data_IF_894761137924
#
_entry.id   IF_894761137924
#
_cell.length_a   1.000
_cell.length_b   1.000
_cell.length_c   1.000
_cell.angle_alpha   90.00
_cell.angle_beta   90.00
_cell.angle_gamma   90.00
#
_symmetry.space_group_name_H-M   'P 1'
#
loop_
_entity.id
_entity.type
_entity.pdbx_description
1 polymer ?
#
# COMPACT_ATOMS: atom_id res chain seq x y z
N UNK A 1 4.95 18.41 8.69
CA UNK A 1 5.94 17.73 9.44
C UNK A 1 6.02 16.57 8.38
N UNK A 2 4.98 15.93 7.76
CA UNK A 2 5.42 14.80 6.81
C UNK A 2 6.22 14.95 5.93
N UNK A 3 5.97 15.99 5.11
CA UNK A 3 6.75 16.43 3.67
C UNK A 3 8.27 16.27 4.11
N UNK A 4 8.44 16.78 5.55
CA UNK A 4 10.14 16.76 5.73
C UNK A 4 10.89 15.17 5.88
N UNK A 5 9.73 14.52 6.38
CA UNK A 5 10.16 13.08 6.74
C UNK A 5 10.32 12.21 5.35
N UNK A 6 9.12 12.20 4.50
CA UNK A 6 9.35 11.45 2.96
C UNK A 6 10.36 12.03 2.70
N UNK A 7 10.24 13.10 2.17
CA UNK A 7 11.24 13.79 1.43
C UNK A 7 12.42 13.58 1.35
N UNK A 8 13.26 13.40 2.75
CA UNK A 8 14.04 13.00 3.38
C UNK A 8 14.90 11.24 2.73
N UNK A 9 13.51 10.88 2.62
CA UNK A 9 13.90 8.88 2.81
C UNK A 9 14.12 8.82 1.41
N UNK A 10 13.19 9.52 0.18
CA UNK A 10 12.84 9.43 -1.40
C UNK A 10 14.46 9.93 -2.12
N UNK A 11 15.30 10.48 -1.61
CA UNK A 11 16.68 11.17 -2.14
C UNK A 11 17.46 9.87 -1.94
N UNK A 12 17.82 9.13 -0.38
CA UNK A 12 18.54 8.18 -0.78
C UNK A 12 17.71 6.55 -0.94
N UNK A 13 16.61 6.69 -1.40
CA UNK A 13 16.45 5.78 -2.34
C UNK A 13 16.25 5.95 -3.88
N UNK A 14 16.11 6.94 -4.01
CA UNK A 14 16.59 7.21 -5.78
C UNK A 14 18.40 6.84 -5.90
N UNK A 15 18.74 7.04 -5.26
CA UNK A 15 20.19 7.04 -5.02
C UNK A 15 20.87 5.32 -4.91
N UNK A 16 19.90 4.79 -4.03
CA UNK A 16 20.33 3.23 -3.52
C UNK A 16 19.92 2.86 -5.14
N UNK A 17 18.71 2.82 -5.38
CA UNK A 17 17.93 2.17 -6.62
C UNK A 17 18.92 2.81 -8.08
N UNK A 18 19.70 3.77 -8.31
CA UNK A 18 20.35 4.62 -9.69
C UNK A 18 22.12 4.02 -9.04
N UNK A 19 22.29 3.52 -7.60
CA UNK A 19 23.54 2.99 -7.88
C UNK A 19 23.92 1.33 -8.58
N UNK A 20 22.79 0.75 -8.31
CA UNK A 20 22.59 -0.40 -8.51
C UNK A 20 22.79 -0.80 -10.54
N UNK A 21 23.44 -1.48 -10.86
CA UNK A 21 24.37 -2.04 -12.65
C UNK A 21 23.30 -3.17 -12.71
N UNK A 22 23.53 -4.48 -11.46
CA UNK A 22 22.78 -5.11 -12.34
C UNK A 22 21.50 -6.17 -11.18
N UNK A 23 20.93 -6.67 -11.16
CA UNK A 23 19.60 -7.44 -10.40
C UNK A 23 20.54 -7.90 -9.10
N UNK A 24 21.61 -8.48 -9.45
CA UNK A 24 22.57 -9.32 -8.82
C UNK A 24 22.96 -8.48 -7.55
N UNK A 25 23.44 -6.83 -7.98
CA UNK A 25 23.75 -5.99 -7.17
C UNK A 25 22.74 -5.64 -6.09
N UNK A 26 21.49 -4.84 -6.77
CA UNK A 26 20.30 -5.32 -6.07
C UNK A 26 19.72 -6.00 -4.87
N UNK A 27 20.06 -7.23 -5.08
CA UNK A 27 19.61 -8.53 -4.34
C UNK A 27 21.12 -8.34 -2.91
N UNK A 28 22.21 -8.73 -3.08
CA UNK A 28 23.28 -8.49 -2.65
C UNK A 28 23.89 -7.00 -1.77
N UNK A 29 23.05 -5.86 -2.54
CA UNK A 29 23.92 -4.40 -1.78
C UNK A 29 22.27 -4.52 -0.77
N UNK A 30 21.46 -4.86 -1.29
CA UNK A 30 20.34 -4.96 -0.21
C UNK A 30 20.51 -6.25 0.85
N UNK A 31 20.98 -6.89 0.54
CA UNK A 31 21.28 -8.33 2.01
C UNK A 31 22.31 -7.58 2.69
N UNK A 32 22.97 -7.25 2.16
CA UNK A 32 24.13 -6.60 2.74
C UNK A 32 23.67 -5.33 3.56
N UNK A 33 22.85 -4.48 3.11
CA UNK A 33 22.00 -3.33 3.98
C UNK A 33 21.52 -3.58 5.02
N UNK A 34 20.94 -4.98 4.81
CA UNK A 34 20.12 -5.36 6.24
C UNK A 34 20.56 -5.98 7.09
N UNK A 35 21.87 -6.54 6.85
CA UNK A 35 22.71 -7.14 7.90
C UNK A 35 23.75 -6.47 8.43
N UNK A 36 23.43 -5.14 7.77
CA UNK A 36 24.46 -4.31 8.79
C UNK A 36 26.18 -4.19 8.05
N UNK A 37 26.44 -5.09 6.91
CA UNK A 37 27.71 -5.34 6.45
C UNK A 37 28.07 -3.93 5.71
N UNK A 38 29.03 -3.46 5.39
CA UNK A 38 29.29 -2.04 4.95
C UNK A 38 29.56 -2.00 3.28
N UNK A 39 27.80 -1.69 2.84
CA UNK A 39 27.37 -1.63 1.82
C UNK A 39 27.66 -0.28 0.85
N UNK A 40 28.05 -0.18 0.10
CA UNK A 40 28.06 0.94 -0.78
C UNK A 40 27.37 2.46 -0.21
N UNK A 41 26.06 2.27 -0.32
CA UNK A 41 24.88 2.72 0.58
C UNK A 41 23.85 2.06 1.08
N UNK A 42 24.11 2.50 2.18
CA UNK A 42 22.66 2.50 3.56
C UNK A 42 21.80 2.72 2.82
N UNK A 43 20.32 1.70 2.78
CA UNK A 43 19.25 1.96 3.36
C UNK A 43 18.37 2.47 4.11
N UNK A 44 17.23 3.36 4.70
CA UNK A 44 16.94 3.61 5.66
C UNK A 44 16.12 2.30 6.20
N UNK A 45 15.89 2.10 7.71
CA UNK A 45 14.85 0.80 7.60
C UNK A 45 13.37 0.66 7.17
N UNK A 46 13.09 1.95 7.44
CA UNK A 46 11.84 2.28 6.80
C UNK A 46 11.55 1.59 5.33
N UNK A 47 13.07 1.79 4.55
CA UNK A 47 12.49 1.25 3.43
C UNK A 47 12.86 -0.11 2.90
N UNK A 48 13.55 -0.80 3.88
CA UNK A 48 14.08 -1.87 4.01
C UNK A 48 12.60 -2.87 4.28
N UNK A 49 11.37 -2.44 5.13
CA UNK A 49 10.39 -3.37 5.63
C UNK A 49 9.50 -3.64 4.14
N UNK A 50 9.41 -3.07 2.93
CA UNK A 50 8.31 -2.86 2.12
C UNK A 50 9.08 -4.64 1.31
N UNK A 51 10.25 -4.42 1.35
CA UNK A 51 10.86 -5.71 0.30
C UNK A 51 11.04 -6.59 1.64
N UNK A 52 11.23 -6.90 3.31
CA UNK A 52 11.19 -7.85 3.72
C UNK A 52 9.71 -8.64 3.99
N UNK A 53 8.83 -7.70 4.18
CA UNK A 53 7.47 -7.74 4.14
C UNK A 53 6.61 -8.40 2.97
N UNK A 54 7.42 -8.56 1.73
CA UNK A 54 7.12 -9.67 0.59
C UNK A 54 7.23 -10.59 0.61
N UNK A 55 6.39 -11.60 0.24
CA UNK A 55 5.95 -13.13 0.42
C UNK A 55 7.07 -13.77 -0.61
N UNK A 56 6.93 -12.75 -1.73
CA UNK A 56 7.89 -13.73 -2.91
C UNK A 56 9.21 -13.94 -2.37
N UNK A 57 9.79 -11.94 -2.06
CA UNK A 57 11.24 -11.68 -1.88
C UNK A 57 11.27 -12.78 -0.71
N UNK A 58 10.67 -13.05 0.62
CA UNK A 58 11.29 -14.09 1.41
C UNK A 58 11.26 -15.49 0.69
N UNK A 59 10.35 -15.98 0.49
CA UNK A 59 10.47 -17.08 -0.24
C UNK A 59 12.10 -17.44 -1.24
N UNK A 60 12.16 -16.74 -2.10
CA UNK A 60 13.70 -16.49 -2.87
C UNK A 60 14.59 -16.14 -1.77
N UNK A 61 14.89 -15.52 -0.87
CA UNK A 61 15.84 -15.60 0.08
C UNK A 61 16.10 -17.15 0.55
N UNK A 62 14.68 -17.47 1.23
CA UNK A 62 14.91 -19.10 2.04
C UNK A 62 15.13 -19.88 0.87
N UNK A 63 14.74 -19.50 -0.39
CA UNK A 63 15.37 -21.27 -1.56
C UNK A 63 17.04 -20.46 -0.89
N UNK A 64 17.28 -19.41 -1.23
CA UNK A 64 18.73 -18.86 -1.73
C UNK A 64 19.48 -19.80 -0.96
N UNK A 65 19.14 -19.66 0.95
CA UNK A 65 19.86 -19.87 1.94
C UNK A 65 19.79 -21.36 1.76
N UNK A 66 19.18 -22.02 1.40
CA UNK A 66 18.63 -23.62 1.31
C UNK A 66 20.12 -24.14 0.34
N UNK A 67 19.86 -23.18 -0.86
CA UNK A 67 21.07 -23.60 -1.72
C UNK A 67 21.84 -23.93 -0.93
N UNK A 68 22.38 -22.64 -0.76
CA UNK A 68 24.06 -22.17 0.37
C UNK A 68 23.91 -23.34 1.80
N UNK A 69 22.89 -24.30 1.99
CA UNK A 69 23.43 -24.86 2.99
C UNK A 69 23.89 -26.62 2.01
N UNK A 70 22.95 -26.54 1.31
CA UNK A 70 23.31 -27.88 0.30
C UNK A 70 24.76 -27.89 -0.61
N UNK A 71 24.79 -26.22 -1.44
CA UNK A 71 26.38 -26.50 -1.32
C UNK A 71 27.54 -26.80 -0.49
N UNK A 72 27.48 -25.85 0.82
CA UNK A 72 28.72 -26.80 2.06
C UNK A 72 28.11 -28.35 2.25
N UNK A 73 27.27 -28.99 1.74
CA UNK A 73 26.99 -30.29 2.60
C UNK A 73 27.78 -31.02 1.56
N UNK A 74 27.40 -30.38 0.31
CA UNK A 74 27.99 -30.97 -1.04
C UNK A 74 29.41 -31.48 -1.21
N UNK A 75 29.95 -29.82 -1.10
CA UNK A 75 31.64 -29.63 -1.02
C UNK A 75 32.16 -30.38 -0.03
N UNK A 76 31.73 -30.49 1.62
CA UNK A 76 32.54 -31.74 2.50
C UNK A 76 32.04 -32.74 2.24
N UNK A 77 31.12 -33.41 1.52
CA UNK A 77 31.27 -34.68 0.49
C UNK A 77 32.07 -35.14 -0.69
N UNK A 78 32.28 -33.69 -0.98
CA UNK A 78 32.88 -33.89 -2.38
C UNK A 78 33.51 -35.44 -3.13
N UNK A 79 34.75 -36.04 -1.86
CA UNK A 79 35.19 -36.82 -2.41
C UNK A 79 34.63 -38.28 -2.23
N UNK A 80 33.49 -38.37 -1.78
CA UNK A 80 32.31 -39.78 -1.59
C UNK A 80 31.33 -39.77 -2.50
N UNK A 81 31.59 -38.19 -3.18
CA UNK A 81 30.06 -38.32 -4.39
C UNK A 81 30.84 -38.12 -5.86
N UNK A 82 32.40 -38.37 -5.85
CA UNK A 82 32.58 -38.23 -7.07
C UNK A 82 32.07 -37.44 -8.42
N UNK A 83 31.90 -37.60 -9.55
CA UNK A 83 31.43 -36.84 -10.28
C UNK A 83 29.93 -36.47 -10.30
N UNK A 84 29.04 -37.15 -9.50
CA UNK A 84 27.74 -36.62 -9.08
C UNK A 84 27.89 -35.81 -7.81
N UNK A 85 28.42 -35.60 -7.36
CA UNK A 85 29.00 -34.49 -6.35
C UNK A 85 29.52 -32.79 -7.31
N UNK A 86 30.22 -33.09 -8.45
CA UNK A 86 30.69 -32.04 -8.96
C UNK A 86 29.60 -31.71 -10.13
N UNK A 87 28.57 -32.50 -10.57
CA UNK A 87 27.39 -32.28 -11.36
C UNK A 87 26.43 -31.82 -10.85
N UNK A 88 26.19 -31.64 -9.56
CA UNK A 88 25.42 -31.11 -8.49
C UNK A 88 25.89 -29.93 -8.16
N UNK A 89 26.66 -29.51 -7.79
CA UNK A 89 27.66 -28.70 -7.14
C UNK A 89 27.42 -26.93 -8.73
N UNK A 90 27.84 -27.95 -9.79
CA UNK A 90 27.53 -26.84 -10.96
C UNK A 90 25.74 -26.82 -11.11
N UNK A 91 25.04 -27.57 -10.69
CA UNK A 91 23.70 -27.21 -10.72
C UNK A 91 23.18 -26.19 -9.61
N UNK A 92 23.70 -26.55 -8.74
CA UNK A 92 23.50 -25.48 -7.75
C UNK A 92 23.64 -24.28 -7.38
N UNK A 93 24.91 -23.98 -8.22
CA UNK A 93 25.63 -22.82 -8.43
C UNK A 93 24.69 -22.47 -9.60
N UNK A 94 24.54 -22.61 -10.79
CA UNK A 94 23.63 -22.68 -11.77
C UNK A 94 22.14 -22.00 -11.02
N UNK A 95 21.18 -22.45 -9.94
CA UNK A 95 20.03 -22.34 -9.49
C UNK A 95 20.68 -21.36 -8.32
N UNK A 96 21.39 -21.29 -7.46
CA UNK A 96 22.22 -19.79 -6.84
C UNK A 96 21.58 -19.05 -7.61
N UNK A 97 22.66 -18.81 -8.59
CA UNK A 97 22.70 -17.47 -9.29
C UNK A 97 21.45 -16.95 -10.20
N UNK A 98 20.87 -18.30 -10.89
CA UNK A 98 19.26 -17.88 -11.41
C UNK A 98 18.25 -17.38 -10.07
N UNK A 99 18.39 -18.01 -8.84
CA UNK A 99 17.41 -17.44 -7.86
C UNK A 99 18.03 -15.98 -7.16
N UNK A 100 19.27 -15.84 -7.39
CA UNK A 100 20.15 -14.19 -7.03
C UNK A 100 19.26 -13.54 -7.81
N UNK A 101 19.20 -13.24 -9.10
CA UNK A 101 18.74 -12.47 -10.10
C UNK A 101 17.31 -12.20 -10.02
N UNK A 102 16.63 -13.39 -9.51
CA UNK A 102 14.64 -13.71 -9.43
C UNK A 102 14.68 -12.64 -8.28
N UNK A 103 15.37 -12.84 -7.47
CA UNK A 103 15.54 -12.11 -6.18
C UNK A 103 15.60 -10.35 -6.26
N UNK A 104 17.06 -10.25 -6.70
CA UNK A 104 17.40 -8.42 -7.50
C UNK A 104 16.23 -7.68 -8.20
N UNK A 105 15.55 -8.65 -9.05
CA UNK A 105 14.50 -8.02 -10.31
C UNK A 105 13.15 -7.92 -8.91
N UNK A 106 12.86 -8.72 -8.14
CA UNK A 106 12.07 -8.32 -7.16
C UNK A 106 12.52 -7.21 -6.14
N UNK A 107 13.38 -6.99 -5.83
CA UNK A 107 13.85 -5.84 -4.89
C UNK A 107 13.76 -4.84 -5.75
N UNK A 108 14.15 -4.48 -6.97
CA UNK A 108 13.74 -3.76 -7.83
C UNK A 108 12.70 -3.37 -8.15
N UNK A 109 11.58 -4.19 -8.40
CA UNK A 109 10.50 -3.96 -8.38
C UNK A 109 9.66 -3.29 -7.59
N UNK A 110 10.04 -4.18 -5.99
CA UNK A 110 9.40 -3.51 -4.84
C UNK A 110 10.19 -1.99 -4.77
N UNK A 111 11.09 -1.76 -5.02
CA UNK A 111 11.32 -0.16 -4.33
C UNK A 111 11.19 0.67 -5.42
N UNK A 112 11.35 0.29 -6.89
CA UNK A 112 10.85 0.99 -8.02
C UNK A 112 9.00 1.30 -7.67
N UNK A 113 8.45 0.54 -7.19
CA UNK A 113 7.21 0.89 -6.94
C UNK A 113 7.11 1.74 -5.99
N UNK A 114 7.84 1.43 -5.02
CA UNK A 114 7.85 2.65 -3.59
C UNK A 114 8.46 3.59 -3.67
N UNK A 115 9.19 4.31 -5.47
CA UNK A 115 9.53 5.51 -5.40
C UNK A 115 8.24 5.67 -6.18
N UNK A 116 7.67 5.83 -7.19
CA UNK A 116 6.42 5.58 -7.51
C UNK A 116 5.15 6.06 -6.96
N UNK A 117 4.84 5.05 -5.51
CA UNK A 117 3.63 5.47 -4.77
C UNK A 117 3.93 6.79 -3.81
N UNK A 118 5.42 6.72 -3.45
CA UNK A 118 5.74 8.15 -2.86
C UNK A 118 5.52 9.57 -3.62
N UNK A 119 5.85 9.51 -4.78
CA UNK A 119 5.80 10.49 -5.22
C UNK A 119 4.24 10.50 -5.93
N UNK A 120 3.08 9.54 -5.87
CA UNK A 120 1.99 9.55 -5.82
C UNK A 120 1.34 10.40 -4.96
N UNK A 121 1.77 9.92 -3.52
CA UNK A 121 1.17 10.79 -2.15
C UNK A 121 1.71 11.87 -2.30
N UNK A 122 2.69 12.37 -2.60
CA UNK A 122 3.16 13.83 -2.80
C UNK A 122 2.41 14.49 -3.47
N UNK A 123 1.51 14.08 -4.51
CA UNK A 123 0.63 14.85 -5.48
C UNK A 123 -0.64 14.82 -4.84
N UNK A 124 -1.05 13.72 -4.52
CA UNK A 124 -2.65 13.87 -3.44
C UNK A 124 -2.23 14.54 -2.46
N UNK A 125 -1.14 15.26 -1.63
CA UNK A 125 -1.15 15.86 -0.55
C UNK A 125 -0.96 17.20 -1.12
N UNK A 126 -0.66 17.69 -2.11
CA UNK A 126 -0.65 18.57 -2.68
C UNK A 126 -2.14 19.27 -3.43
N UNK A 127 -2.67 18.58 -3.69
CA UNK A 127 -4.06 18.54 -3.91
C UNK A 127 -5.43 18.73 -2.83
N UNK A 128 -4.82 17.96 -1.83
CA UNK A 128 -5.64 18.33 -0.16
C UNK A 128 -5.15 19.95 0.12
N UNK A 129 -4.01 20.14 0.45
CA UNK A 129 -3.75 21.32 0.36
C UNK A 129 -4.11 22.44 0.03
N UNK A 130 -3.99 22.40 -1.28
CA UNK A 130 -4.77 23.45 -2.07
C UNK A 130 -7.06 23.41 -1.87
N UNK A 131 -7.12 22.49 -2.08
CA UNK A 131 -8.59 22.07 -1.70
C UNK A 131 -9.33 23.06 -0.40
N UNK A 132 -8.00 22.70 0.47
CA UNK A 132 -8.08 23.30 2.25
C UNK A 132 -7.98 24.77 2.41
N UNK A 133 -7.18 25.25 1.22
CA UNK A 133 -6.88 26.95 1.25
C UNK A 133 -7.98 27.24 0.63
N UNK A 134 -8.68 26.63 -0.58
CA UNK A 134 -9.40 27.19 -1.41
C UNK A 134 -11.03 27.16 -0.47
N UNK A 135 -11.35 25.88 0.38
CA UNK A 135 -12.41 26.00 1.26
C UNK A 135 -11.99 26.90 2.24
N UNK A 136 -10.57 27.51 2.87
CA UNK A 136 -10.27 28.33 3.65
C UNK A 136 -10.93 29.93 3.00
N UNK A 137 -10.69 29.87 1.80
CA UNK A 137 -11.01 31.41 1.22
C UNK A 137 -12.28 31.78 0.83
N UNK A 138 -13.22 30.52 0.66
CA UNK A 138 -14.73 30.28 0.04
C UNK A 138 -15.41 30.66 1.66
N UNK A 139 -14.92 30.02 2.54
CA UNK A 139 -15.20 30.39 4.17
C UNK A 139 -15.10 32.09 4.19
N UNK A 140 -14.21 32.45 4.23
CA UNK A 140 -13.57 33.53 4.23
C UNK A 140 -14.80 34.79 3.56
N UNK A 141 -14.58 34.65 2.55
CA UNK A 141 -15.64 35.63 1.42
C UNK A 141 -17.18 34.87 1.48
N UNK A 142 -17.56 34.43 2.37
CA UNK A 142 -18.80 34.33 2.49
C UNK A 142 -19.26 35.09 4.09
N UNK A 143 -17.71 35.27 5.27
CA UNK A 143 -17.93 35.79 6.01
C UNK A 143 -18.01 37.56 5.57
N UNK A 144 -16.77 37.59 4.70
CA UNK A 144 -17.04 39.08 4.35
C UNK A 144 -19.02 39.54 3.47
N UNK A 145 -18.90 38.73 3.08
CA UNK A 145 -20.57 38.77 2.12
C UNK A 145 -21.19 39.16 2.89
N UNK A 146 -21.44 38.72 3.91
CA UNK A 146 -22.90 38.58 5.07
C UNK A 146 -22.09 39.97 6.04
N UNK A 147 -20.58 40.71 5.94
CA UNK A 147 -20.28 41.16 6.69
C UNK A 147 -20.52 42.68 6.36
N UNK A 148 -20.04 42.75 4.95
CA UNK A 148 -20.65 43.74 3.79
C UNK A 148 -21.94 44.30 3.26
N UNK A 149 -22.84 43.61 3.82
CA UNK A 149 -24.24 44.01 3.78
C UNK A 149 -24.92 43.19 2.19
N UNK A 150 -24.08 42.44 1.44
CA UNK A 150 -24.04 42.15 0.52
C UNK A 150 -25.25 40.58 0.31
N UNK A 151 -25.71 40.46 1.42
CA UNK A 151 -26.83 39.66 1.79
C UNK A 151 -28.11 40.26 0.78
N UNK A 152 -27.92 40.08 -0.40
CA UNK A 152 -28.92 40.35 -1.60
C UNK A 152 -29.92 39.16 -0.82
N UNK A 153 -31.52 40.28 -0.81
CA UNK A 153 -32.75 39.73 -0.17
C UNK A 153 -32.85 39.19 -1.77
N UNK A 154 -32.71 37.43 -1.79
CA UNK A 154 -33.19 36.56 -2.62
C UNK A 154 -32.85 35.44 -2.49
N UNK A 155 -33.54 34.23 -1.59
CA UNK A 155 -34.57 33.70 -1.35
C UNK A 155 -35.45 34.08 -0.19
N UNK A 156 -36.31 34.65 -0.11
CA UNK A 156 -37.37 34.80 1.19
C UNK A 156 -38.69 34.71 0.23
N UNK A 157 -39.42 33.86 -0.35
CA UNK A 157 -40.24 33.53 -0.30
C UNK A 157 -41.07 32.20 -0.84
N UNK A 158 -41.00 31.23 0.46
CA UNK A 158 -42.27 30.01 0.48
C UNK A 158 -42.47 30.50 2.41
N UNK A 159 -43.69 31.39 2.54
CA UNK A 159 -44.26 30.88 3.54
C UNK A 159 -45.21 29.83 3.59
N UNK A 160 -44.88 29.03 5.03
CA UNK A 160 -46.07 28.41 5.54
C UNK A 160 -45.65 28.07 6.97
N UNK A 161 -46.23 28.36 7.69
CA UNK A 161 -46.39 28.03 9.30
C UNK A 161 -46.02 27.06 9.40
N UNK A 162 -44.80 26.31 10.89
CA UNK A 162 -44.47 25.49 11.07
C UNK A 162 -43.92 25.07 12.30
N UNK A 163 -43.69 25.48 13.82
CA UNK A 163 -42.72 25.55 14.58
C UNK A 163 -41.03 25.11 14.02
N UNK A 164 -39.83 25.67 14.43
CA UNK A 164 -38.86 25.57 13.97
C UNK A 164 -38.56 23.78 14.97
N UNK A 165 -38.17 22.37 14.50
CA UNK A 165 -38.04 21.55 14.87
C UNK A 165 -36.42 21.43 14.36
N UNK A 166 -35.73 21.62 15.67
CA UNK A 166 -34.57 21.00 15.91
C UNK A 166 -34.89 19.65 15.72
N UNK A 167 -34.58 19.35 14.64
CA UNK A 167 -34.14 17.69 14.05
C UNK A 167 -32.54 17.20 15.11
N UNK A 168 -33.25 16.20 15.82
CA UNK A 168 -31.93 15.24 15.93
C UNK A 168 -31.49 14.69 15.00
N UNK A 169 -30.29 14.20 15.20
CA UNK A 169 -29.71 12.94 14.34
C UNK A 169 -30.85 11.52 13.97
N UNK A 170 -31.48 11.85 15.08
CA UNK A 170 -32.13 10.09 15.29
C UNK A 170 -33.76 10.06 15.30
N UNK A 171 -34.30 10.85 14.01
CA UNK A 171 -35.72 11.25 14.17
C UNK A 171 -35.65 11.31 11.93
N UNK A 172 -34.65 11.71 11.21
CA UNK A 172 -34.83 11.50 9.97
C UNK A 172 -35.05 10.03 9.35
N UNK A 173 -36.65 9.61 9.32
CA UNK A 173 -36.36 8.49 8.58
C UNK A 173 -36.55 8.54 7.08
N UNK A 174 -35.82 8.44 6.31
CA UNK A 174 -35.44 8.79 4.90
C UNK A 174 -36.50 7.92 4.39
N UNK A 175 -37.30 8.02 3.63
CA UNK A 175 -38.83 7.50 2.75
C UNK A 175 -38.12 7.07 1.56
N UNK A 176 -37.55 5.56 2.03
CA UNK A 176 -36.86 4.59 0.47
C UNK A 176 -37.63 4.80 -0.56
N UNK A 177 -37.56 5.72 -1.32
CA UNK A 177 -37.88 5.88 -2.67
C UNK A 177 -37.71 4.61 -3.47
N UNK A 178 -37.76 3.50 -3.44
CA UNK A 178 -37.11 2.10 -4.25
C UNK A 178 -36.17 2.05 -5.70
N UNK A 179 -35.50 3.21 -5.38
CA UNK A 179 -34.31 3.04 -6.79
C UNK A 179 -33.34 2.54 -6.41
N UNK A 180 -32.71 1.35 -6.88
CA UNK A 180 -31.94 0.67 -7.02
C UNK A 180 -30.97 0.99 -7.82
N UNK A 181 -29.66 1.92 -7.86
CA UNK A 181 -28.39 1.67 -8.98
C UNK A 181 -28.01 0.32 -9.09
N UNK A 182 -28.23 -0.41 -10.36
CA UNK A 182 -28.25 -1.96 -10.88
C UNK A 182 -26.84 -1.92 -10.93
N UNK A 183 -26.17 -0.83 -10.89
CA UNK A 183 -24.47 -1.14 -10.72
C UNK A 183 -24.03 -1.42 -8.98
N UNK A 184 -24.86 -1.25 -8.14
CA UNK A 184 -24.10 -0.88 -6.82
C UNK A 184 -24.72 -2.38 -6.44
N UNK A 185 -25.98 -3.17 -7.05
CA UNK A 185 -26.35 -4.02 -5.91
C UNK A 185 -25.27 -5.99 -6.74
N UNK A 186 -24.18 -6.12 -6.04
CA UNK A 186 -23.34 -7.42 -6.35
C UNK A 186 -24.20 -8.47 -5.42
N UNK A 187 -23.79 -8.37 -4.30
CA UNK A 187 -24.46 -9.61 -4.00
C UNK A 187 -25.04 -9.16 -2.33
N UNK A 188 -26.44 -9.09 -2.39
CA UNK A 188 -26.88 -8.79 -0.95
C UNK A 188 -28.21 -10.19 -0.71
N UNK A 189 -27.76 -11.80 -0.60
CA UNK A 189 -28.42 -12.74 -0.55
C UNK A 189 -29.15 -13.23 0.99
N UNK A 190 -30.03 -13.00 1.18
CA UNK A 190 -30.48 -13.10 2.92
C UNK A 190 -31.20 -14.28 2.56
N UNK A 191 -30.78 -15.47 2.97
CA UNK A 191 -31.51 -16.51 3.43
C UNK A 191 -32.57 -16.76 4.60
N UNK A 192 -33.85 -16.34 4.21
CA UNK A 192 -34.90 -15.94 5.05
C UNK A 192 -35.49 -17.70 5.65
N UNK A 193 -34.88 -18.38 6.47
CA UNK A 193 -36.06 -19.46 6.39
C UNK A 193 -37.48 -19.18 7.71
N UNK A 194 -38.77 -19.75 6.75
CA UNK A 194 -39.43 -19.44 7.64
C UNK A 194 -39.93 -20.86 8.57
N UNK A 195 -39.46 -20.29 9.73
CA UNK A 195 -40.35 -20.92 11.16
C UNK A 195 -41.57 -20.64 10.90
N UNK A 196 -42.41 -21.43 10.42
CA UNK A 196 -44.39 -21.79 11.06
C UNK A 196 -44.00 -21.95 12.18
N UNK A 197 -44.34 -21.34 13.86
CA UNK A 197 -44.63 -21.80 15.22
C UNK A 197 -46.34 -21.84 14.41
N UNK A 198 -46.58 -23.22 14.29
CA UNK A 198 -47.87 -23.89 15.17
C UNK A 198 -48.15 -23.96 16.27
N UNK A 199 -48.71 -22.91 16.67
CA UNK A 199 -49.59 -23.31 17.61
C UNK A 199 -51.09 -22.45 17.58
N UNK A 200 -51.86 -23.23 17.81
CA UNK A 200 -52.79 -23.49 18.48
C UNK A 200 -54.10 -24.40 18.10
N UNK A 201 -54.25 -24.96 19.23
CA UNK A 201 -56.03 -25.46 19.65
C UNK A 201 -56.72 -25.91 18.24
N UNK A 202 -56.84 -27.24 18.54
CA UNK A 202 -58.11 -27.93 18.90
C UNK A 202 -58.02 -29.50 19.15
#
# INVERSE_FOLDING_TARGET
MFERDVVSTQVPLRAFINAQKSPEDFYNNFVAAVNGEPSAMKLDDKLVYPVLSNIEFYNLYRTIRQIEKEDREFRANQGRLGSFGQEMLARLAMLKKESIVRGGIKVQQILTTLDADINEALVQQTEIEVDINMMAINQMTEETKRMVGEASEEEAEVVTSGKVAVVGDDTEVWPFEGEYWRDEISYYRSMLTSQCTDDSFF
#
